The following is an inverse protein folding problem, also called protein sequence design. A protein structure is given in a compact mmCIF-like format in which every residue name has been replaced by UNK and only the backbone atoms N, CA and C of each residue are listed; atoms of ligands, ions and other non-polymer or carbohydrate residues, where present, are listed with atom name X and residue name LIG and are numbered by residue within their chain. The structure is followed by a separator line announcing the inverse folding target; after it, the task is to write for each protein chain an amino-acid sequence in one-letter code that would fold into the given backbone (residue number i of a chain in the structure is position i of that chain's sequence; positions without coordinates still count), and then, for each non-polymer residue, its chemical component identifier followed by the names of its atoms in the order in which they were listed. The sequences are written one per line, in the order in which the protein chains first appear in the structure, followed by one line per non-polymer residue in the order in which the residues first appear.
data_IF_843777226590
#
_entry.id   IF_843777226590
#
_cell.length_a   1.000
_cell.length_b   1.000
_cell.length_c   1.000
_cell.angle_alpha   90.00
_cell.angle_beta   90.00
_cell.angle_gamma   90.00
#
_symmetry.space_group_name_H-M   'P 1'
#
loop_
_entity.id
_entity.type
_entity.pdbx_description
1 polymer ?
#
# COMPACT_ATOMS: atom_id res chain seq x y z
N UNK A 1 2.85 -14.55 -20.31
CA UNK A 1 4.56 -13.88 -20.06
C UNK A 1 4.53 -12.79 -20.90
N UNK A 2 4.61 -11.76 -20.50
CA UNK A 2 5.26 -10.44 -21.60
C UNK A 2 5.99 -10.46 -22.59
N UNK A 3 7.46 -11.26 -21.45
CA UNK A 3 9.19 -11.67 -22.38
C UNK A 3 8.55 -12.71 -23.01
N UNK A 4 8.08 -14.00 -22.26
CA UNK A 4 8.31 -15.11 -23.70
C UNK A 4 7.07 -15.58 -24.15
N UNK A 5 6.18 -14.66 -24.18
CA UNK A 5 4.80 -14.49 -24.88
C UNK A 5 4.21 -15.74 -24.45
N UNK A 6 4.69 -17.10 -23.65
CA UNK A 6 4.02 -18.15 -22.61
C UNK A 6 2.42 -17.69 -22.22
N UNK A 7 1.57 -18.49 -22.29
CA UNK A 7 0.27 -18.71 -21.32
C UNK A 7 0.36 -19.53 -20.29
N UNK A 8 -0.20 -19.06 -19.07
CA UNK A 8 -0.79 -20.33 -17.95
C UNK A 8 -1.40 -21.43 -18.52
N UNK A 9 -0.82 -23.00 -18.61
CA UNK A 9 -1.91 -23.76 -18.56
C UNK A 9 -3.04 -23.65 -18.12
N UNK A 10 -4.57 -24.21 -19.24
CA UNK A 10 -5.53 -24.06 -18.29
C UNK A 10 -5.25 -24.64 -16.67
N UNK A 11 -4.70 -26.02 -16.70
CA UNK A 11 -4.82 -26.64 -14.84
C UNK A 11 -4.06 -25.21 -14.26
N UNK A 12 -2.99 -24.60 -14.28
CA UNK A 12 -2.62 -23.55 -13.78
C UNK A 12 -3.49 -22.33 -13.47
N UNK A 13 -4.44 -21.90 -14.84
CA UNK A 13 -5.06 -21.42 -14.18
C UNK A 13 -6.25 -21.55 -13.65
N UNK A 14 -7.41 -22.50 -13.24
CA UNK A 14 -7.89 -23.10 -12.74
C UNK A 14 -7.09 -23.47 -11.25
N UNK A 15 -6.22 -24.02 -10.94
CA UNK A 15 -5.55 -23.77 -9.84
C UNK A 15 -5.21 -22.44 -9.36
N UNK A 16 -4.57 -21.12 -10.03
CA UNK A 16 -4.83 -20.37 -8.89
C UNK A 16 -5.50 -19.50 -9.22
N UNK A 17 -7.06 -19.70 -9.89
CA UNK A 17 -8.40 -18.84 -9.51
C UNK A 17 -9.03 -19.82 -8.37
N UNK A 18 -8.64 -20.94 -8.18
CA UNK A 18 -9.07 -21.53 -6.77
C UNK A 18 -8.11 -21.04 -5.18
N UNK A 19 -7.06 -20.64 -5.47
CA UNK A 19 -6.16 -20.09 -4.75
C UNK A 19 -6.39 -18.60 -3.79
N UNK A 20 -7.10 -17.76 -5.22
CA UNK A 20 -7.36 -16.22 -5.30
C UNK A 20 -8.73 -16.42 -4.34
N UNK A 21 -10.01 -16.92 -4.61
CA UNK A 21 -11.11 -17.05 -4.10
C UNK A 21 -10.42 -17.87 -2.61
N UNK A 22 -9.77 -19.00 -2.18
CA UNK A 22 -9.80 -19.46 -1.18
C UNK A 22 -9.12 -18.59 -0.22
N UNK A 23 -7.81 -17.77 -0.54
CA UNK A 23 -6.80 -16.98 0.00
C UNK A 23 -7.26 -15.73 0.39
N UNK A 24 -8.16 -14.72 -0.94
CA UNK A 24 -8.40 -13.50 -0.78
C UNK A 24 -9.76 -13.57 0.06
N UNK A 25 -10.78 -14.62 -0.16
CA UNK A 25 -12.03 -14.35 0.78
C UNK A 25 -12.35 -14.73 1.96
N UNK A 26 -11.43 -15.51 2.68
CA UNK A 26 -11.55 -16.04 4.11
C UNK A 26 -10.51 -15.36 4.69
N UNK A 27 -9.63 -14.92 4.02
CA UNK A 27 -8.53 -14.06 5.18
C UNK A 27 -9.04 -11.87 5.01
N UNK A 28 -9.60 -11.91 4.45
CA UNK A 28 -10.30 -10.36 4.38
C UNK A 28 -11.39 -10.55 4.80
N UNK A 29 -12.78 -10.98 4.31
CA UNK A 29 -13.44 -11.06 5.28
C UNK A 29 -13.72 -11.04 6.69
N UNK A 30 -12.07 -11.85 7.44
CA UNK A 30 -11.81 -11.96 9.28
C UNK A 30 -11.64 -10.68 8.90
N UNK A 31 -10.77 -10.21 8.36
CA UNK A 31 -10.00 -8.77 8.51
C UNK A 31 -10.89 -7.71 8.76
N UNK A 32 -12.12 -7.55 7.68
CA UNK A 32 -13.32 -6.73 7.95
C UNK A 32 -13.95 -7.18 9.07
N UNK A 33 -14.05 -8.49 9.45
CA UNK A 33 -15.09 -8.89 10.61
C UNK A 33 -14.85 -8.39 11.89
N UNK A 34 -13.20 -8.47 12.24
CA UNK A 34 -12.79 -7.91 13.18
C UNK A 34 -12.22 -5.93 13.18
N UNK A 35 -12.42 -5.69 11.73
CA UNK A 35 -12.01 -4.20 11.75
C UNK A 35 -13.08 -3.74 12.38
N UNK A 36 -14.67 -4.06 11.80
CA UNK A 36 -16.08 -3.65 12.47
C UNK A 36 -16.08 -3.76 13.99
N UNK A 37 -15.57 -5.03 14.34
CA UNK A 37 -15.74 -5.06 15.63
C UNK A 37 -15.04 -3.90 16.58
N UNK A 38 -14.02 -3.92 15.99
CA UNK A 38 -12.80 -3.01 16.93
C UNK A 38 -13.35 -1.66 16.69
N UNK A 39 -13.84 -1.27 15.25
CA UNK A 39 -14.66 -0.08 15.20
C UNK A 39 -15.57 0.53 16.76
N UNK A 40 -16.24 -0.63 16.31
CA UNK A 40 -17.86 -0.73 17.38
C UNK A 40 -17.51 -0.72 18.63
N UNK A 41 -16.41 -1.44 18.64
CA UNK A 41 -16.13 -1.18 20.46
C UNK A 41 -15.36 0.39 21.07
N UNK A 42 -14.62 1.11 19.95
CA UNK A 42 -14.28 2.21 20.38
C UNK A 42 -15.05 3.13 19.37
N UNK A 43 -16.12 4.01 20.34
CA UNK A 43 -16.82 4.78 19.15
C UNK A 43 -15.94 6.12 18.90
N UNK A 44 -14.82 6.54 19.77
CA UNK A 44 -14.00 7.86 19.68
C UNK A 44 -13.26 7.46 17.98
N UNK A 45 -12.61 6.14 18.24
CA UNK A 45 -12.48 5.84 16.73
C UNK A 45 -13.18 5.83 15.31
N UNK A 46 -14.62 5.57 15.67
CA UNK A 46 -15.52 5.41 14.97
C UNK A 46 -15.77 7.27 14.65
N UNK A 47 -15.98 7.80 15.61
CA UNK A 47 -15.95 9.23 15.34
C UNK A 47 -15.48 9.82 14.32
N UNK A 48 -13.64 9.73 14.91
CA UNK A 48 -12.54 10.41 14.08
C UNK A 48 -12.57 9.59 12.59
N UNK A 49 -12.87 8.31 12.06
CA UNK A 49 -13.20 7.41 10.89
C UNK A 49 -14.24 8.56 10.06
N UNK A 50 -15.71 8.54 10.96
CA UNK A 50 -16.64 9.40 10.24
C UNK A 50 -16.10 10.68 9.52
N UNK A 51 -15.72 11.54 10.83
CA UNK A 51 -15.51 13.05 10.71
C UNK A 51 -14.10 13.30 9.10
N UNK A 52 -13.56 12.28 9.21
CA UNK A 52 -12.24 12.21 8.14
C UNK A 52 -13.11 12.38 7.01
N UNK A 53 -14.01 11.44 7.12
CA UNK A 53 -15.13 10.68 5.49
C UNK A 53 -15.94 11.53 5.15
N UNK A 54 -16.25 12.17 6.18
CA UNK A 54 -17.46 13.19 5.57
C UNK A 54 -16.90 14.56 4.85
N UNK A 55 -15.33 14.63 5.12
CA UNK A 55 -14.56 16.08 5.00
C UNK A 55 -14.04 15.48 3.50
N UNK A 56 -14.01 14.03 3.35
CA UNK A 56 -12.91 13.75 2.31
C UNK A 56 -13.91 13.38 0.92
N UNK A 57 -14.70 12.97 1.32
CA UNK A 57 -15.74 12.05 0.23
C UNK A 57 -17.06 12.68 0.46
N UNK A 58 -17.99 13.35 1.85
CA UNK A 58 -18.84 13.77 1.67
C UNK A 58 -20.01 12.73 1.20
N UNK A 59 -20.80 13.57 0.55
CA UNK A 59 -22.03 12.90 0.03
C UNK A 59 -21.97 12.19 -1.43
N UNK A 60 -20.19 12.43 -1.89
CA UNK A 60 -20.61 12.02 -3.36
C UNK A 60 -20.16 10.30 -2.98
N UNK A 61 -20.06 9.51 -4.50
CA UNK A 61 -19.23 7.69 -4.55
C UNK A 61 -17.77 8.56 -4.39
N UNK A 62 -17.31 7.03 -3.70
CA UNK A 62 -16.11 6.73 -3.58
C UNK A 62 -15.54 6.70 -4.67
N UNK A 63 -14.28 7.23 -4.47
CA UNK A 63 -13.27 7.48 -5.67
C UNK A 63 -11.89 6.76 -4.69
N UNK A 64 -11.02 6.67 -6.10
CA UNK A 64 -9.87 6.51 -5.91
C UNK A 64 -9.24 7.31 -5.48
N UNK A 65 -9.08 8.43 -5.76
CA UNK A 65 -8.02 9.75 -5.49
C UNK A 65 -8.53 9.72 -4.33
N UNK A 66 -9.97 10.02 -3.34
CA UNK A 66 -10.32 9.72 -2.55
C UNK A 66 -9.66 8.79 -1.26
N UNK A 67 -9.74 7.72 -1.69
CA UNK A 67 -9.17 6.60 -0.80
C UNK A 67 -7.43 6.93 -0.39
N UNK A 68 -7.35 7.55 -1.25
CA UNK A 68 -5.72 7.78 -1.06
C UNK A 68 -5.77 9.25 -0.08
N UNK A 69 -6.36 9.65 0.32
CA UNK A 69 -6.80 10.90 1.16
C UNK A 69 -7.37 10.61 2.74
N UNK A 70 -7.76 9.09 2.66
CA UNK A 70 -8.31 9.04 4.34
C UNK A 70 -7.25 8.30 4.63
N UNK A 71 -6.25 9.12 5.35
CA UNK A 71 -5.15 8.90 5.83
C UNK A 71 -5.14 7.92 7.04
N UNK A 72 -6.39 8.35 8.18
CA UNK A 72 -6.69 8.31 9.26
C UNK A 72 -7.57 6.40 9.45
N UNK A 73 -8.19 6.70 7.96
CA UNK A 73 -8.87 5.50 7.99
C UNK A 73 -7.57 3.91 7.97
N UNK A 74 -6.77 4.25 7.09
CA UNK A 74 -5.66 3.33 6.54
C UNK A 74 -5.16 3.14 7.92
N UNK A 75 -4.91 4.18 8.68
CA UNK A 75 -4.17 4.00 10.10
C UNK A 75 -5.39 2.84 10.96
N UNK A 76 -6.43 2.82 10.93
CA UNK A 76 -7.48 2.23 11.91
C UNK A 76 -7.05 0.73 10.96
N UNK A 77 -6.93 0.36 10.00
CA UNK A 77 -7.18 -0.55 9.28
C UNK A 77 -5.39 -1.68 9.19
N UNK A 78 -4.36 -0.80 9.57
CA UNK A 78 -3.12 -0.92 9.87
C UNK A 78 -3.14 -1.79 11.34
N UNK A 79 -3.99 -0.85 12.31
CA UNK A 79 -3.97 -1.15 13.69
C UNK A 79 -5.16 -2.74 13.82
N UNK A 80 -6.20 -2.75 13.00
CA UNK A 80 -6.46 -4.28 13.16
C UNK A 80 -5.92 -5.20 12.97
N UNK A 81 -5.18 -5.06 11.60
CA UNK A 81 -4.10 -6.08 10.94
C UNK A 81 -3.18 -6.42 12.29
N UNK A 82 -2.72 -5.38 13.10
CA UNK A 82 -1.55 -5.65 14.05
C UNK A 82 -2.03 -6.79 15.00
N UNK A 83 -3.54 -6.04 15.42
CA UNK A 83 -3.63 -6.68 16.40
C UNK A 83 -4.60 -8.29 16.21
N UNK A 84 -5.20 -8.04 15.17
CA UNK A 84 -5.76 -9.42 14.68
C UNK A 84 -5.03 -9.84 12.97
N UNK A 85 -3.81 -10.59 12.50
CA UNK A 85 -3.74 -10.44 11.91
C UNK A 85 -4.47 -11.82 10.89
N UNK A 86 -5.21 -11.97 10.27
CA UNK A 86 -5.74 -13.63 9.64
C UNK A 86 -4.81 -14.80 9.42
N UNK A 87 -3.66 -14.29 9.23
CA UNK A 87 -2.47 -15.03 9.11
C UNK A 87 -1.30 -14.65 10.13
N UNK A 88 -1.91 -15.84 11.54
CA UNK A 88 -0.94 -15.52 12.66
C UNK A 88 0.56 -16.08 12.18
N UNK A 89 1.01 -16.46 11.58
CA UNK A 89 2.67 -16.57 10.89
C UNK A 89 2.59 -17.19 9.87
N UNK A 90 4.20 -17.31 9.21
CA UNK A 90 4.18 -17.50 7.92
C UNK A 90 5.49 -18.52 8.02
N UNK A 91 6.12 -19.00 7.47
CA UNK A 91 6.69 -19.93 6.87
C UNK A 91 8.18 -19.47 6.13
N UNK A 92 9.37 -19.73 6.53
CA UNK A 92 10.93 -19.17 5.69
C UNK A 92 11.07 -20.61 5.73
N UNK A 93 12.02 -20.69 4.74
CA UNK A 93 13.21 -21.56 4.40
C UNK A 93 14.26 -21.66 4.00
N UNK A 94 15.24 -21.86 5.20
CA UNK A 94 16.96 -21.64 4.94
C UNK A 94 17.55 -22.03 3.35
N UNK A 95 18.42 -21.67 2.90
CA UNK A 95 18.90 -22.16 1.59
C UNK A 95 19.24 -23.85 1.73
N UNK A 96 18.93 -24.53 0.66
CA UNK A 96 19.02 -25.68 0.79
C UNK A 96 20.06 -26.24 0.84
N UNK A 97 21.15 -25.66 0.38
CA UNK A 97 22.50 -25.80 -0.58
C UNK A 97 23.65 -25.25 0.92
N UNK A 98 23.53 -24.55 1.48
CA UNK A 98 23.76 -24.31 3.18
C UNK A 98 23.42 -23.78 4.11
N UNK A 99 24.49 -24.16 5.36
CA UNK A 99 24.29 -23.40 6.75
C UNK A 99 24.26 -21.99 6.46
N UNK A 100 22.90 -21.29 7.37
CA UNK A 100 23.16 -19.87 7.26
C UNK A 100 22.73 -19.20 8.71
N UNK A 101 23.34 -18.13 8.65
CA UNK A 101 23.04 -17.59 10.57
C UNK A 101 21.91 -16.72 10.85
N UNK A 102 21.61 -16.68 12.02
CA UNK A 102 20.14 -15.44 11.78
C UNK A 102 20.72 -14.80 13.32
N UNK A 103 21.52 -13.56 13.37
CA UNK A 103 22.26 -13.31 14.82
C UNK A 103 23.34 -14.48 15.32
N UNK A 104 23.06 -15.04 16.63
CA UNK A 104 23.80 -15.69 17.16
C UNK A 104 23.54 -17.38 16.80
N UNK A 105 22.38 -17.40 16.04
CA UNK A 105 22.12 -18.65 15.76
C UNK A 105 22.43 -19.06 14.41
N UNK A 106 23.26 -20.57 14.93
CA UNK A 106 23.07 -21.53 13.10
C UNK A 106 21.62 -22.02 12.57
N UNK A 107 21.83 -21.89 11.73
CA UNK A 107 20.60 -22.56 11.03
C UNK A 107 20.66 -23.35 10.04
N UNK A 108 20.58 -24.49 10.28
CA UNK A 108 20.84 -25.59 9.23
C UNK A 108 20.65 -25.75 7.60
N UNK A 109 20.92 -25.58 6.88
CA UNK A 109 20.51 -25.95 5.02
C UNK A 109 19.15 -26.71 5.39
N UNK A 110 18.17 -26.08 4.91
CA UNK A 110 17.24 -26.18 4.13
C UNK A 110 15.85 -26.44 5.12
N UNK A 111 15.87 -25.76 6.33
CA UNK A 111 15.57 -25.50 7.78
C UNK A 111 14.07 -24.76 7.73
N UNK A 112 12.67 -25.19 8.23
CA UNK A 112 11.85 -24.40 7.97
C UNK A 112 11.54 -23.60 9.29
N UNK A 113 11.31 -22.95 9.64
CA UNK A 113 11.24 -21.26 10.05
C UNK A 113 9.96 -20.65 10.55
N UNK A 114 9.14 -20.86 11.57
CA UNK A 114 7.86 -20.26 11.29
C UNK A 114 8.32 -18.50 12.41
N UNK A 115 7.59 -18.14 11.56
CA UNK A 115 7.95 -16.57 11.85
C UNK A 115 6.38 -16.30 12.46
N UNK A 116 6.56 -16.11 14.28
CA UNK A 116 4.96 -15.81 14.43
C UNK A 116 4.87 -14.32 14.37
N UNK A 117 3.80 -13.43 13.08
CA UNK A 117 3.19 -12.50 13.05
C UNK A 117 2.49 -12.28 14.12
N UNK A 118 1.84 -12.83 15.13
CA UNK A 118 1.09 -12.49 16.02
C UNK A 118 2.54 -12.09 17.24
N UNK A 119 3.25 -12.77 17.46
CA UNK A 119 4.07 -12.27 18.69
C UNK A 119 5.15 -11.23 18.03
N UNK A 120 5.24 -10.97 17.24
CA UNK A 120 5.84 -9.71 16.64
C UNK A 120 4.83 -8.60 17.05
N UNK A 121 3.49 -8.65 16.40
CA UNK A 121 2.91 -7.78 16.74
C UNK A 121 2.49 -7.25 17.93
N UNK A 122 2.52 -8.18 18.58
CA UNK A 122 2.20 -8.12 20.39
C UNK A 122 3.39 -7.42 21.17
N UNK A 123 4.83 -7.48 20.42
CA UNK A 123 6.07 -7.46 20.98
C UNK A 123 5.98 -6.12 21.56
N UNK A 124 5.96 -5.48 23.27
CA UNK A 124 5.87 -4.44 24.07
C UNK A 124 7.48 -3.88 23.61
N UNK A 125 9.07 -4.44 23.12
CA UNK A 125 9.89 -3.83 23.09
C UNK A 125 9.70 -2.56 21.79
N UNK A 126 8.40 -3.09 20.35
CA UNK A 126 8.40 -1.92 19.19
C UNK A 126 6.74 -1.63 19.49
N UNK A 127 5.82 -2.16 20.60
CA UNK A 127 4.32 -1.06 20.41
C UNK A 127 4.45 -0.77 21.86
N UNK A 128 4.65 0.16 22.38
CA UNK A 128 4.05 0.84 23.26
C UNK A 128 2.44 -0.23 23.60
N UNK A 129 2.10 -0.38 24.76
CA UNK A 129 0.73 -1.14 24.72
C UNK A 129 0.35 -2.03 24.55
N UNK A 130 1.45 -2.95 23.70
CA UNK A 130 0.52 -3.86 22.67
C UNK A 130 -0.98 -4.54 22.79
N UNK A 131 -1.62 -4.55 23.64
CA UNK A 131 -3.05 -5.03 23.42
C UNK A 131 -3.81 -3.81 23.14
N UNK A 132 -3.53 -2.55 23.13
CA UNK A 132 -4.90 -1.71 23.16
C UNK A 132 -4.80 -1.40 21.67
N UNK A 133 -6.38 -1.07 21.06
CA UNK A 133 -6.56 -0.81 19.40
C UNK A 133 -6.09 0.81 19.52
N UNK A 134 -4.85 1.36 19.22
CA UNK A 134 -4.89 2.42 19.03
C UNK A 134 -3.60 3.01 17.37
N UNK A 135 -5.10 2.99 16.42
CA UNK A 135 -4.64 3.65 15.42
C UNK A 135 -3.45 5.20 15.48
N UNK A 136 -2.98 5.96 15.83
CA UNK A 136 -2.44 6.82 16.16
C UNK A 136 -1.29 6.45 16.28
N UNK A 137 -0.72 5.03 16.66
CA UNK A 137 0.68 4.53 16.64
C UNK A 137 1.15 4.66 14.78
N UNK A 138 0.61 4.83 13.83
CA UNK A 138 0.96 4.92 12.59
C UNK A 138 0.77 7.07 12.33
N UNK A 139 0.86 7.43 13.03
CA UNK A 139 0.72 8.57 13.56
C UNK A 139 2.45 9.26 13.43
N UNK A 140 3.34 10.37 12.87
CA UNK A 140 3.98 10.43 13.43
C UNK A 140 5.81 10.21 13.13
N UNK A 141 6.79 10.57 13.79
CA UNK A 141 7.88 10.17 13.42
C UNK A 141 8.16 8.79 14.11
N UNK A 142 7.75 8.50 15.16
CA UNK A 142 7.87 7.02 15.80
C UNK A 142 7.44 6.36 14.66
N UNK A 143 6.36 6.51 14.05
CA UNK A 143 5.60 5.36 13.16
C UNK A 143 6.97 5.21 11.78
N UNK A 144 7.62 6.37 11.71
CA UNK A 144 8.53 6.21 10.69
C UNK A 144 9.67 5.92 10.88
N UNK A 145 10.60 5.82 12.36
CA UNK A 145 11.27 5.62 12.45
C UNK A 145 11.46 3.87 12.93
N UNK A 146 10.11 3.34 13.15
CA UNK A 146 9.39 1.84 13.12
C UNK A 146 9.78 0.80 12.02
N UNK A 147 10.66 -0.09 12.50
CA UNK A 147 11.00 -1.40 11.15
C UNK A 147 9.94 -1.47 10.38
N UNK A 148 10.57 -1.87 9.04
CA UNK A 148 9.33 -2.19 8.23
C UNK A 148 9.06 -3.34 8.58
N UNK A 149 9.46 -4.57 9.13
CA UNK A 149 9.63 -5.70 9.79
C UNK A 149 8.92 -5.51 10.98
N UNK A 150 8.44 -4.62 11.48
CA UNK A 150 7.77 -4.68 12.85
C UNK A 150 6.07 -5.05 12.46
N UNK A 151 5.68 -4.61 10.78
CA UNK A 151 4.19 -5.00 10.79
C UNK A 151 4.47 -5.92 9.19
N UNK A 152 4.26 -7.05 9.98
CA UNK A 152 4.46 -8.34 8.80
C UNK A 152 2.79 -8.93 8.96
N UNK A 153 2.00 -8.45 8.64
CA UNK A 153 0.73 -9.14 8.32
C UNK A 153 0.18 -10.08 6.66
N UNK A 154 1.21 -9.44 6.18
CA UNK A 154 1.41 -9.97 4.63
C UNK A 154 2.81 -10.85 3.92
N UNK A 155 2.79 -10.92 5.37
CA UNK A 155 4.49 -11.20 5.28
C UNK A 155 5.50 -10.40 4.28
N UNK A 156 6.51 -11.05 3.61
CA UNK A 156 7.35 -10.29 3.41
C UNK A 156 8.76 -10.71 2.22
N UNK A 157 8.98 -9.83 1.23
CA UNK A 157 9.85 -10.32 -0.16
C UNK A 157 9.26 -10.98 -0.80
N UNK A 158 10.02 -12.09 -1.79
CA UNK A 158 9.21 -12.82 -3.02
C UNK A 158 7.96 -13.87 -2.68
N UNK A 159 7.91 -13.94 -1.39
CA UNK A 159 6.45 -14.69 -0.84
C UNK A 159 5.68 -14.09 -0.65
N UNK A 160 5.78 -12.60 -0.44
CA UNK A 160 4.33 -12.01 0.18
C UNK A 160 3.86 -12.03 0.04
N UNK A 161 2.45 -11.72 0.61
CA UNK A 161 0.67 -11.60 -0.09
C UNK A 161 0.37 -10.99 -1.50
N UNK A 162 0.12 -11.33 -2.69
CA UNK A 162 0.23 -10.65 -3.55
C UNK A 162 -1.48 -10.23 -3.28
N UNK A 163 -2.17 -10.58 -2.78
CA UNK A 163 -3.52 -9.64 -2.53
C UNK A 163 -3.46 -8.73 -1.80
N UNK A 164 -1.97 -7.90 -1.04
CA UNK A 164 -1.78 -7.30 -0.03
C UNK A 164 -2.56 -5.98 -0.42
N UNK A 165 -2.61 -5.35 -1.71
CA UNK A 165 -3.03 -4.12 -2.09
C UNK A 165 -4.39 -3.71 -2.25
N UNK A 166 -5.65 -5.51 -2.97
CA UNK A 166 -6.39 -5.28 -2.81
C UNK A 166 -7.20 -5.80 -1.23
N UNK A 167 -6.83 -6.52 -0.71
CA UNK A 167 -7.20 -6.45 0.77
C UNK A 167 -7.18 -5.41 1.90
N UNK A 168 -6.40 -4.05 1.18
CA UNK A 168 -6.14 -3.30 2.02
C UNK A 168 -7.00 -2.57 1.36
N UNK A 169 -7.56 -2.32 0.07
CA UNK A 169 -8.47 -1.56 -0.38
C UNK A 169 -9.95 -2.01 0.25
N UNK A 170 -10.00 -3.16 0.02
CA UNK A 170 -11.34 -3.95 0.11
C UNK A 170 -11.98 -2.81 1.82
N UNK A 171 -10.95 -3.68 2.77
CA UNK A 171 -11.09 -3.05 4.22
C UNK A 171 -11.31 -1.63 4.29
N UNK A 172 -10.19 -0.76 3.61
CA UNK A 172 -10.77 0.74 3.28
C UNK A 172 -12.03 0.72 2.82
N UNK A 173 -12.55 0.59 1.75
CA UNK A 173 -13.90 0.67 1.48
C UNK A 173 -14.71 0.17 2.47
N UNK A 174 -14.65 -1.12 2.82
CA UNK A 174 -16.46 -1.18 4.26
C UNK A 174 -15.93 -0.64 4.92
N UNK A 175 -14.60 0.09 5.30
CA UNK A 175 -15.15 0.83 6.53
C UNK A 175 -15.87 2.02 6.39
N UNK A 176 -15.41 2.60 5.16
CA UNK A 176 -15.97 4.20 4.73
C UNK A 176 -17.39 3.96 4.44
N UNK A 177 -17.52 2.82 3.63
CA UNK A 177 -18.88 2.86 3.36
C UNK A 177 -19.76 2.22 4.47
N UNK A 178 -19.52 1.43 5.14
CA UNK A 178 -20.41 1.13 6.70
C UNK A 178 -20.74 2.57 7.47
N UNK A 179 -19.12 3.09 8.05
CA UNK A 179 -19.11 4.18 8.87
C UNK A 179 -19.90 5.62 8.22
N UNK A 180 -19.91 5.91 6.98
CA UNK A 180 -20.57 7.19 6.49
C UNK A 180 -22.50 6.64 6.76
N UNK A 181 -22.87 5.02 6.37
CA UNK A 181 -24.44 5.34 6.41
C UNK A 181 -24.57 4.95 8.22
N UNK A 182 -24.15 3.92 9.11
CA UNK A 182 -24.11 3.48 10.16
C UNK A 182 -23.73 4.05 11.00
N UNK A 183 -23.99 3.82 12.28
CA UNK A 183 -23.66 3.75 13.70
C UNK A 183 -23.37 2.73 14.25
N UNK A 184 -22.49 2.07 13.93
CA UNK A 184 -22.04 0.36 14.42
C UNK A 184 -22.26 0.39 15.96
N UNK A 185 -22.55 -0.86 16.64
CA UNK A 185 -22.23 -1.18 17.86
C UNK A 185 -22.44 -2.53 18.20
N UNK A 186 -21.61 -2.89 18.87
CA UNK A 186 -21.53 -4.51 19.60
C UNK A 186 -23.28 -4.74 19.99
N UNK A 187 -23.19 -6.04 20.03
CA UNK A 187 -24.29 -6.25 20.21
C UNK A 187 -23.75 -6.86 21.94
N UNK A 188 -24.89 -7.05 22.68
CA UNK A 188 -24.21 -7.57 24.73
C UNK A 188 -24.31 -9.19 23.98
N UNK A 189 -25.20 -9.95 23.18
CA UNK A 189 -25.11 -11.31 22.95
C UNK A 189 -23.59 -11.39 22.10
N UNK A 190 -22.58 -10.69 21.74
CA UNK A 190 -21.32 -11.28 21.31
C UNK A 190 -20.42 -11.88 22.35
N UNK A 191 -19.98 -12.74 22.06
CA UNK A 191 -19.02 -14.44 22.48
C UNK A 191 -18.35 -14.32 21.74
N UNK A 192 -17.24 -13.80 21.53
CA UNK A 192 -15.93 -14.12 20.29
C UNK A 192 -15.21 -15.26 20.80
N UNK A 193 -15.32 -15.91 19.70
CA UNK A 193 -14.76 -17.51 19.40
C UNK A 193 -13.40 -17.49 18.61
N UNK A 194 -12.14 -17.75 18.68
CA UNK A 194 -11.37 -17.30 17.72
C UNK A 194 -10.94 -18.99 17.43
N UNK A 195 -11.12 -19.16 16.11
CA UNK A 195 -10.22 -20.55 15.69
C UNK A 195 -9.42 -20.29 14.24
N UNK A 196 -8.44 -21.42 14.14
CA UNK A 196 -7.91 -21.19 13.41
C UNK A 196 -7.69 -22.53 12.47
N UNK A 197 -8.14 -22.62 11.66
CA UNK A 197 -8.80 -23.74 10.48
C UNK A 197 -7.49 -23.34 9.06
N UNK A 198 -7.52 -22.29 8.51
CA UNK A 198 -6.32 -21.86 7.46
C UNK A 198 -5.62 -21.08 7.97
N UNK A 199 -6.84 -19.95 7.99
CA UNK A 199 -6.59 -18.82 8.88
C UNK A 199 -7.51 -18.55 10.08
N UNK A 200 -6.87 -18.01 10.85
CA UNK A 200 -7.58 -16.77 11.96
C UNK A 200 -9.29 -16.83 11.69
N UNK A 201 -9.86 -17.19 12.27
CA UNK A 201 -11.70 -16.69 12.10
C UNK A 201 -11.72 -16.34 13.45
N UNK A 202 -12.80 -15.82 13.73
CA UNK A 202 -13.51 -14.54 15.05
C UNK A 202 -14.89 -14.83 14.58
N UNK A 203 -15.16 -15.81 15.16
CA UNK A 203 -16.55 -16.26 15.30
C UNK A 203 -17.68 -15.89 16.54
N UNK A 204 -18.84 -15.97 16.42
CA UNK A 204 -19.87 -15.08 17.13
C UNK A 204 -19.90 -13.47 17.49
N UNK A 205 -19.01 -12.70 16.74
CA UNK A 205 -19.55 -11.48 16.23
C UNK A 205 -20.91 -10.96 16.08
N UNK A 206 -21.45 -10.06 17.14
CA UNK A 206 -22.80 -9.77 16.50
C UNK A 206 -22.79 -8.21 16.85
N UNK A 207 -23.12 -7.67 15.26
CA UNK A 207 -23.36 -6.26 15.23
C UNK A 207 -24.71 -5.61 14.76
N UNK A 208 -24.79 -4.43 15.53
CA UNK A 208 -25.85 -3.60 14.77
C UNK A 208 -25.67 -2.30 14.35
N UNK A 209 -26.36 -2.30 13.18
CA UNK A 209 -25.99 -1.57 12.45
C UNK A 209 -27.21 -0.43 12.11
N UNK A 210 -26.83 0.50 13.13
CA UNK A 210 -28.19 1.70 12.80
C UNK A 210 -27.99 3.25 12.14
N UNK A 211 -29.00 3.14 11.37
CA UNK A 211 -29.03 3.96 10.48
C UNK A 211 -28.47 5.56 10.49
N UNK A 212 -27.42 6.17 10.04
CA UNK A 212 -26.96 7.63 10.45
C UNK A 212 -28.41 8.49 9.71
N UNK A 213 -28.81 9.04 10.68
CA UNK A 213 -30.57 9.69 10.52
C UNK A 213 -29.91 10.96 9.78
N UNK A 214 -29.60 11.50 8.29
CA UNK A 214 -29.88 12.73 7.65
C UNK A 214 -30.38 14.20 9.16
N UNK A 215 -31.52 13.82 9.75
CA UNK A 215 -31.75 14.54 10.80
C UNK A 215 -31.34 14.57 12.06
N UNK A 216 -30.47 14.44 12.95
CA UNK A 216 -29.65 14.44 13.96
C UNK A 216 -28.49 15.01 13.90
N UNK A 217 -28.31 16.47 15.11
CA UNK A 217 -27.43 17.04 15.09
C UNK A 217 -26.26 16.29 15.71
N UNK A 218 -24.54 16.03 15.16
CA UNK A 218 -23.92 15.17 15.58
C UNK A 218 -23.45 15.42 16.97
N UNK A 219 -22.74 14.75 17.93
CA UNK A 219 -22.24 14.87 18.87
C UNK A 219 -21.56 16.25 18.90
N UNK A 220 -21.32 17.18 20.02
CA UNK A 220 -20.67 18.09 20.07
C UNK A 220 -19.02 17.82 20.10
N UNK A 221 -18.40 18.04 18.75
CA UNK A 221 -17.37 17.77 19.13
C UNK A 221 -15.88 18.54 19.95
N UNK A 222 -15.58 18.60 20.37
CA UNK A 222 -14.62 19.41 21.43
C UNK A 222 -13.41 19.22 20.51
N UNK A 223 -13.14 20.94 20.39
CA UNK A 223 -12.04 21.60 19.78
C UNK A 223 -10.88 20.80 19.64
N UNK A 224 -10.64 19.74 20.54
CA UNK A 224 -9.40 18.96 20.00
C UNK A 224 -9.23 17.95 19.24
N UNK A 225 -10.11 17.89 18.27
CA UNK A 225 -10.20 16.51 17.00
C UNK A 225 -10.11 17.43 15.92
N UNK A 226 -10.16 18.80 16.17
CA UNK A 226 -9.75 19.50 14.95
C UNK A 226 -8.57 19.82 13.99
N UNK A 227 -7.68 19.92 14.93
CA UNK A 227 -6.77 20.87 14.70
C UNK A 227 -5.77 19.65 14.04
N UNK A 228 -5.83 19.10 13.20
CA UNK A 228 -5.10 18.63 11.97
C UNK A 228 -4.27 19.90 11.00
N UNK A 229 -3.42 20.83 11.00
CA UNK A 229 -3.03 21.77 10.23
C UNK A 229 -2.29 20.77 9.19
N UNK A 230 -2.75 20.89 8.24
CA UNK A 230 -2.26 20.43 6.77
C UNK A 230 -1.36 21.42 6.59
N UNK A 231 -0.18 21.63 6.79
CA UNK A 231 0.88 22.23 6.23
C UNK A 231 1.17 21.55 5.42
N UNK A 232 1.89 22.68 4.12
CA UNK A 232 2.23 21.83 3.26
C UNK A 232 1.42 22.37 1.71
N UNK A 233 0.08 22.68 2.06
CA UNK A 233 -0.28 22.84 0.46
C UNK A 233 -0.22 23.91 -0.49
N UNK A 234 0.87 24.72 0.33
CA UNK A 234 1.62 26.32 -0.56
C UNK A 234 2.55 25.88 -1.59
N UNK A 235 1.90 25.07 -3.01
CA UNK A 235 2.99 24.48 -3.82
C UNK A 235 3.66 26.04 -4.14
N UNK A 236 4.84 26.20 -4.49
CA UNK A 236 5.44 27.30 -4.87
C UNK A 236 4.25 27.69 -6.35
N UNK A 237 4.34 29.01 -6.52
CA UNK A 237 3.91 29.34 -8.12
C UNK A 237 4.38 28.94 -8.75
N UNK A 238 3.80 28.16 -9.93
CA UNK A 238 3.88 27.58 -10.84
C UNK A 238 4.64 27.99 -11.97
N UNK A 239 5.83 28.35 -12.25
CA UNK A 239 6.42 29.45 -13.37
C UNK A 239 5.93 28.99 -14.40
N UNK A 240 6.24 30.16 -15.29
CA UNK A 240 5.90 30.71 -16.77
C UNK A 240 5.84 29.34 -17.53
N UNK A 241 4.90 29.05 -17.73
CA UNK A 241 4.37 27.57 -18.93
C UNK A 241 4.96 27.71 -20.27
N UNK A 242 5.37 29.34 -20.63
CA UNK A 242 5.67 29.63 -22.46
C UNK A 242 6.87 29.45 -22.11
N UNK A 243 8.02 29.00 -21.17
CA UNK A 243 9.22 28.59 -21.43
C UNK A 243 9.38 27.13 -21.45
N UNK A 244 8.50 26.52 -21.77
CA UNK A 244 8.13 25.14 -21.72
C UNK A 244 7.97 24.36 -23.18
N UNK A 245 7.58 25.39 -23.82
CA UNK A 245 7.27 25.28 -25.28
C UNK A 245 8.56 24.76 -26.22
N UNK A 246 8.12 24.02 -27.05
CA UNK A 246 9.52 23.56 -27.80
C UNK A 246 10.58 22.66 -26.88
N UNK A 247 10.32 22.12 -25.32
CA UNK A 247 11.52 21.40 -24.95
C UNK A 247 10.70 19.88 -24.95
N UNK A 248 11.84 19.24 -24.96
CA UNK A 248 11.70 17.97 -24.29
C UNK A 248 10.92 17.37 -23.31
N UNK A 249 10.49 16.22 -22.91
CA UNK A 249 9.57 15.63 -22.17
C UNK A 249 9.85 14.33 -22.55
N UNK A 250 10.62 13.23 -21.81
CA UNK A 250 10.72 12.14 -21.78
C UNK A 250 10.05 11.09 -20.64
N UNK A 251 9.37 10.74 -20.70
CA UNK A 251 9.10 10.11 -19.47
C UNK A 251 9.10 8.39 -19.20
N UNK A 252 10.21 8.18 -18.46
CA UNK A 252 10.35 6.73 -18.44
C UNK A 252 9.58 5.90 -17.02
N UNK A 253 9.31 4.47 -17.06
CA UNK A 253 8.32 3.89 -16.25
C UNK A 253 8.33 2.47 -15.91
N UNK A 254 8.47 2.08 -14.57
CA UNK A 254 8.70 0.77 -13.93
C UNK A 254 7.08 0.32 -13.50
N UNK A 255 6.61 -0.40 -13.62
CA UNK A 255 5.14 -1.01 -13.46
C UNK A 255 5.14 -2.41 -13.66
N UNK A 256 4.81 -2.94 -12.49
CA UNK A 256 4.20 -4.70 -12.61
C UNK A 256 2.64 -4.53 -13.08
N UNK A 257 2.00 -3.86 -12.25
CA UNK A 257 0.49 -3.32 -11.74
C UNK A 257 -0.18 -2.25 -12.74
N UNK A 258 0.63 -1.94 -13.48
CA UNK A 258 0.19 -0.37 -14.83
C UNK A 258 0.05 0.71 -14.20
N UNK A 259 0.10 0.68 -12.74
CA UNK A 259 -0.17 2.55 -12.67
C UNK A 259 0.99 2.78 -12.52
N UNK A 260 2.38 2.90 -12.57
CA UNK A 260 2.83 4.22 -12.70
C UNK A 260 3.03 4.45 -14.23
N UNK A 261 2.78 3.66 -15.45
CA UNK A 261 2.33 3.52 -16.80
C UNK A 261 1.00 4.08 -16.87
N UNK A 262 0.27 4.05 -16.17
CA UNK A 262 -0.72 5.12 -16.22
C UNK A 262 -0.70 6.60 -15.66
N UNK A 263 0.21 6.77 -15.19
CA UNK A 263 0.60 8.14 -14.62
C UNK A 263 1.30 8.43 -15.52
N UNK A 264 2.42 7.52 -16.28
CA UNK A 264 3.34 8.26 -17.37
C UNK A 264 2.89 8.70 -18.22
N UNK A 265 1.12 7.66 -18.68
CA UNK A 265 0.61 8.44 -19.88
C UNK A 265 -0.26 9.85 -19.30
N UNK A 266 -0.49 9.71 -18.44
CA UNK A 266 -1.00 11.08 -17.91
C UNK A 266 -0.20 12.32 -17.52
N UNK A 267 0.95 12.29 -17.42
CA UNK A 267 2.08 13.36 -17.58
C UNK A 267 2.25 13.49 -18.90
N UNK A 268 2.69 12.48 -20.19
CA UNK A 268 2.87 13.04 -21.75
C UNK A 268 1.71 13.64 -22.05
N UNK A 269 0.42 13.40 -22.02
CA UNK A 269 -0.32 13.44 -22.20
C UNK A 269 -0.88 15.71 -21.67
N UNK A 270 0.01 15.56 -20.30
CA UNK A 270 -0.57 16.79 -20.09
C UNK A 270 0.52 17.94 -20.32
N UNK A 271 2.15 17.32 -20.58
CA UNK A 271 3.21 17.76 -21.04
C UNK A 271 2.75 17.99 -22.41
N UNK A 272 2.27 17.61 -23.24
CA UNK A 272 1.61 17.92 -24.14
C UNK A 272 0.95 19.02 -24.95
N UNK A 273 -0.09 19.44 -23.88
CA UNK A 273 -1.19 20.18 -23.65
C UNK A 273 -0.15 21.26 -23.36
N UNK A 274 0.80 21.30 -22.73
CA UNK A 274 2.29 22.63 -22.32
C UNK A 274 2.44 22.98 -23.80
N UNK A 275 2.54 22.24 -24.34
CA UNK A 275 3.69 22.42 -25.69
C UNK A 275 4.64 22.17 -25.63
N UNK A 276 5.43 20.83 -24.45
CA UNK A 276 6.19 19.98 -24.99
C UNK A 276 6.51 19.23 -25.86
N UNK A 277 7.68 18.29 -26.23
CA UNK A 277 7.64 17.35 -27.44
C UNK A 277 7.53 16.18 -26.41
N UNK A 278 6.98 15.29 -26.77
CA UNK A 278 6.82 14.27 -25.24
C UNK A 278 6.82 12.71 -25.74
N UNK A 279 7.80 11.87 -25.00
CA UNK A 279 7.51 10.61 -25.09
C UNK A 279 7.57 9.73 -23.79
N UNK A 280 7.33 8.51 -24.04
CA UNK A 280 7.24 7.51 -22.96
C UNK A 280 7.53 5.93 -23.44
N UNK A 281 8.69 5.43 -22.48
CA UNK A 281 9.07 4.45 -22.68
C UNK A 281 9.59 3.78 -21.08
N UNK A 282 9.56 1.92 -20.76
CA UNK A 282 9.93 1.45 -20.11
C UNK A 282 11.19 1.44 -19.84
N UNK A 283 11.42 1.54 -18.03
CA UNK A 283 12.72 1.61 -18.27
C UNK A 283 13.98 1.01 -18.59
N UNK A 284 13.77 -0.23 -18.91
CA UNK A 284 14.27 -1.18 -19.69
C UNK A 284 14.90 -1.27 -21.28
N UNK A 285 14.00 -0.29 -21.47
CA UNK A 285 14.07 0.36 -23.04
C UNK A 285 15.38 1.16 -23.23
N UNK A 286 16.19 1.89 -22.36
CA UNK A 286 17.61 2.45 -21.92
C UNK A 286 18.19 1.12 -22.51
N UNK A 287 18.40 0.00 -21.83
CA UNK A 287 19.45 -0.94 -21.95
C UNK A 287 19.27 -1.67 -23.60
N UNK A 288 18.07 -1.49 -24.11
CA UNK A 288 17.73 -2.47 -25.34
C UNK A 288 17.85 -1.70 -26.73
N UNK A 289 16.48 -0.88 -26.90
CA UNK A 289 16.80 0.07 -27.78
C UNK A 289 16.31 1.76 -27.06
N UNK A 290 17.35 1.94 -26.91
CA UNK A 290 17.15 3.35 -25.57
C UNK A 290 16.60 4.38 -26.59
N UNK A 291 15.68 5.10 -25.60
CA UNK A 291 14.90 6.36 -26.21
C UNK A 291 16.04 7.68 -26.32
N UNK A 292 15.77 8.36 -27.17
CA UNK A 292 17.06 9.64 -27.66
C UNK A 292 16.61 10.56 -26.09
N UNK A 293 17.38 10.57 -25.44
CA UNK A 293 17.34 11.47 -23.97
C UNK A 293 17.83 13.01 -24.22
N UNK A 294 17.34 14.00 -23.85
CA UNK A 294 17.15 15.69 -23.78
C UNK A 294 18.57 16.05 -23.51
N UNK A 295 19.60 16.42 -23.98
CA UNK A 295 20.49 17.69 -22.95
C UNK A 295 19.88 18.04 -21.89
N UNK A 296 20.31 18.26 -20.61
CA UNK A 296 19.40 19.16 -19.44
C UNK A 296 19.32 20.49 -19.82
N UNK A 297 19.31 20.96 -21.02
CA UNK A 297 19.21 22.65 -21.58
C UNK A 297 18.30 22.46 -22.80
N UNK A 298 17.81 21.38 -23.53
CA UNK A 298 17.14 20.60 -24.41
C UNK A 298 15.42 20.41 -23.83
N UNK A 299 15.47 19.75 -22.63
CA UNK A 299 14.27 18.95 -21.67
C UNK A 299 14.36 18.45 -20.03
N UNK A 300 13.90 17.20 -19.93
CA UNK A 300 13.56 17.21 -18.83
C UNK A 300 13.80 15.19 -19.18
N UNK A 301 13.67 14.54 -18.37
CA UNK A 301 13.48 12.92 -17.91
C UNK A 301 12.90 12.83 -16.93
N UNK A 302 11.72 12.34 -16.96
CA UNK A 302 10.86 11.92 -15.74
C UNK A 302 10.52 10.45 -15.41
N UNK A 303 11.21 9.84 -14.17
CA UNK A 303 11.44 8.34 -14.33
C UNK A 303 9.62 8.51 -13.07
N UNK A 304 9.32 7.55 -13.58
CA UNK A 304 7.97 7.35 -12.91
C UNK A 304 8.06 5.83 -12.48
N UNK A 305 8.40 5.32 -11.10
CA UNK A 305 8.55 3.86 -10.70
C UNK A 305 7.98 3.61 -9.13
N UNK A 306 7.43 2.30 -9.47
CA UNK A 306 6.96 1.76 -8.17
C UNK A 306 8.26 0.66 -7.81
N UNK A 307 8.25 0.04 -6.36
CA UNK A 307 9.13 -0.71 -6.10
C UNK A 307 8.10 -1.98 -5.75
N UNK A 308 8.49 -3.67 -5.48
CA UNK A 308 7.42 -4.16 -5.25
C UNK A 308 8.14 -5.45 -4.13
N UNK A 309 8.26 -5.17 -2.50
CA UNK A 309 9.00 -5.77 -1.91
C UNK A 309 10.57 -5.66 -1.79
N UNK A 310 10.57 -4.34 -2.31
CA UNK A 310 11.99 -3.40 -2.31
C UNK A 310 12.81 -4.34 -3.15
N UNK A 311 12.49 -4.67 -4.63
CA UNK A 311 12.84 -5.23 -5.69
C UNK A 311 12.09 -4.15 -6.99
N UNK A 312 12.84 -4.05 -8.04
CA UNK A 312 12.66 -3.35 -8.96
C UNK A 312 11.35 -3.46 -9.56
N UNK A 313 10.68 -3.33 -10.48
CA UNK A 313 9.82 -3.68 -11.22
C UNK A 313 10.24 -4.64 -12.49
N UNK A 314 9.59 -5.75 -12.72
CA UNK A 314 10.07 -6.53 -14.10
C UNK A 314 10.64 -5.48 -15.11
N UNK A 315 9.91 -4.72 -15.61
CA UNK A 315 10.42 -3.87 -16.94
C UNK A 315 11.02 -2.87 -16.51
N UNK A 316 11.86 -3.05 -15.38
CA UNK A 316 13.16 -1.77 -14.57
C UNK A 316 14.07 -2.62 -13.92
N UNK A 317 14.26 -3.80 -14.41
CA UNK A 317 15.20 -4.67 -13.56
C UNK A 317 16.45 -4.82 -14.43
N UNK A 318 16.19 -4.86 -15.35
CA UNK A 318 17.73 -4.89 -16.65
C UNK A 318 18.39 -3.47 -16.38
N UNK A 319 17.26 -2.36 -16.35
CA UNK A 319 17.78 -0.67 -16.37
C UNK A 319 18.78 -0.72 -14.53
N UNK A 320 17.94 -1.35 -13.64
CA UNK A 320 18.36 -1.45 -12.19
C UNK A 320 20.22 -1.86 -12.01
N UNK A 321 20.12 -3.29 -13.19
CA UNK A 321 21.42 -3.77 -13.22
C UNK A 321 22.42 -3.33 -13.63
N UNK A 322 22.20 -2.44 -15.19
CA UNK A 322 22.69 -1.71 -15.98
C UNK A 322 23.09 -0.38 -15.54
N UNK A 323 22.51 0.22 -14.13
CA UNK A 323 22.65 1.78 -13.76
C UNK A 323 23.89 1.54 -12.63
N UNK A 324 24.37 0.16 -12.27
CA UNK A 324 25.87 -0.04 -11.83
C UNK A 324 27.14 -0.45 -12.85
N UNK A 325 26.91 -0.15 -13.82
CA UNK A 325 27.77 -0.18 -15.13
C UNK A 325 28.38 1.38 -15.32
N UNK A 326 30.05 1.49 -16.22
CA UNK A 326 30.34 2.43 -16.54
C UNK A 326 29.68 3.18 -17.71
N UNK A 327 29.09 2.58 -18.64
CA UNK A 327 28.18 2.46 -19.57
C UNK A 327 27.30 3.77 -19.13
N UNK A 328 26.59 3.30 -18.05
CA UNK A 328 25.43 4.47 -17.56
C UNK A 328 26.29 5.75 -17.03
N UNK A 329 26.79 5.49 -16.33
CA UNK A 329 27.42 6.65 -16.39
C UNK A 329 27.85 7.49 -17.62
N UNK A 330 28.15 6.88 -18.22
CA UNK A 330 28.27 8.13 -19.88
C UNK A 330 27.27 8.34 -20.91
N UNK A 331 26.30 7.14 -20.55
CA UNK A 331 24.86 7.73 -21.25
C UNK A 331 24.13 8.37 -20.26
N UNK A 332 24.23 9.19 -19.22
CA UNK A 332 23.21 9.82 -18.42
C UNK A 332 23.87 10.74 -17.65
N UNK A 333 25.41 11.07 -18.40
CA UNK A 333 25.88 12.43 -18.08
C UNK A 333 25.67 13.51 -18.26
N UNK A 334 24.48 13.88 -19.18
CA UNK A 334 24.25 15.69 -19.00
C UNK A 334 22.77 15.48 -19.04
N UNK A 335 22.13 14.37 -18.87
CA UNK A 335 20.46 14.08 -18.63
C UNK A 335 19.72 14.72 -17.35
N UNK A 336 19.39 15.66 -17.59
CA UNK A 336 18.34 16.65 -16.29
C UNK A 336 17.13 14.92 -16.11
N UNK A 337 17.32 15.08 -15.09
CA UNK A 337 16.19 13.87 -14.66
C UNK A 337 15.50 14.13 -13.16
N UNK A 338 14.28 13.77 -12.68
CA UNK A 338 13.41 13.89 -11.41
C UNK A 338 12.69 12.51 -11.51
N UNK A 339 12.86 11.71 -10.40
CA UNK A 339 11.94 10.69 -10.20
C UNK A 339 11.05 10.35 -9.23
N UNK A 340 9.55 10.16 -9.53
CA UNK A 340 8.81 10.53 -8.84
C UNK A 340 8.33 8.57 -8.48
N UNK A 341 9.02 8.75 -7.10
CA UNK A 341 8.62 6.93 -6.26
C UNK A 341 6.94 7.06 -5.82
N UNK A 342 6.52 6.11 -7.24
CA UNK A 342 4.83 5.93 -7.12
C UNK A 342 4.74 4.19 -6.04
N UNK A 343 4.81 5.16 -4.87
CA UNK A 343 4.80 4.33 -3.34
C UNK A 343 4.25 4.99 -2.20
N UNK A 344 3.26 3.51 -1.54
CA UNK A 344 2.93 3.92 -0.11
C UNK A 344 4.64 4.40 1.07
N UNK A 345 4.74 5.27 1.52
CA UNK A 345 5.70 5.64 2.28
C UNK A 345 5.53 4.89 3.73
N UNK A 346 4.39 4.21 3.84
CA UNK A 346 4.12 3.71 5.10
C UNK A 346 4.17 2.02 5.08
N UNK A 347 4.55 1.72 3.88
CA UNK A 347 5.02 0.31 3.70
C UNK A 347 6.32 0.11 3.17
#
# INVERSE_FOLDING_TARGET
DPETNELLSEGVVASNTMTFLVAGHDSTSTAITMLMYHVASHPEVEQRVFNEVSRVVGDQPLTWDMLGKLVYCTQVVKENLRLFPPAPHFIKVSPPERETTLGKYRIPAGSALLISTFALHYNPSVYEDPHAFKPERWEGEEAAKRSPYAWLPFSYGKRACIGMQLSLIEQRVALVELVRTYYLRVDPSTNIRISNPLFMSAQGIQLRFIPRSTSAPPPALTAACLDVQLTGTDSAPLGNFEQLRGKTLVVLFGSNMTTCEGFATRLVARGSELGLTCSKAPLNALCSTPPVLPHRDEGLVLVVTSTYNGLPPENAKTFADWLSTDDAATALKDVAFSVFGAGNRQW
#
